data_IF_428988199210
#
_entry.id   IF_428988199210
#
_cell.length_a   1.000
_cell.length_b   1.000
_cell.length_c   1.000
_cell.angle_alpha   90.00
_cell.angle_beta   90.00
_cell.angle_gamma   90.00
#
_symmetry.space_group_name_H-M   'P 1'
#
loop_
_entity.id
_entity.type
_entity.pdbx_description
1 polymer ?
#
# COMPACT_ATOMS: atom_id res chain seq x y z
N UNK A 1 -23.40 -22.55 5.81
CA UNK A 1 -23.45 -23.33 4.93
C UNK A 1 -23.42 -22.91 3.55
N UNK A 2 -22.03 -23.46 2.53
CA UNK A 2 -21.63 -22.86 1.77
C UNK A 2 -22.72 -23.16 0.66
N UNK A 3 -22.88 -22.03 -0.46
CA UNK A 3 -23.87 -22.18 -1.47
C UNK A 3 -22.95 -23.69 -2.00
N UNK A 4 -22.32 -23.99 -2.69
CA UNK A 4 -21.59 -24.72 -3.57
C UNK A 4 -22.15 -26.41 -2.06
N UNK A 5 -21.61 -26.44 -1.24
CA UNK A 5 -22.17 -27.64 -0.52
C UNK A 5 -23.64 -27.93 -0.35
N UNK A 6 -24.25 -27.15 -0.49
CA UNK A 6 -25.85 -27.06 -0.20
C UNK A 6 -26.02 -27.71 -2.14
N UNK A 7 -26.02 -26.76 -3.05
CA UNK A 7 -26.00 -27.21 -4.32
C UNK A 7 -25.42 -28.88 -4.61
N UNK A 8 -24.20 -29.47 -3.96
CA UNK A 8 -23.64 -30.77 -4.25
C UNK A 8 -24.69 -31.83 -3.55
N UNK A 9 -24.90 -31.12 -2.32
CA UNK A 9 -25.69 -32.07 -1.64
C UNK A 9 -27.28 -32.39 -2.10
N UNK A 10 -27.32 -31.38 -2.44
CA UNK A 10 -29.27 -31.26 -3.36
C UNK A 10 -29.22 -32.02 -4.48
N UNK A 11 -27.79 -32.00 -5.72
CA UNK A 11 -28.09 -33.23 -6.98
C UNK A 11 -27.15 -34.40 -6.12
N UNK A 12 -26.59 -34.72 -5.40
CA UNK A 12 -26.46 -35.62 -5.05
C UNK A 12 -27.92 -36.90 -4.54
N UNK A 13 -28.44 -35.68 -3.52
CA UNK A 13 -30.00 -36.36 -3.37
C UNK A 13 -30.86 -36.74 -4.40
N UNK A 14 -30.88 -35.68 -5.30
CA UNK A 14 -31.53 -35.79 -6.47
C UNK A 14 -31.15 -37.38 -7.63
N UNK A 15 -29.80 -37.08 -7.59
CA UNK A 15 -29.47 -38.57 -7.63
C UNK A 15 -29.97 -39.94 -6.85
N UNK A 16 -29.62 -39.93 -6.02
CA UNK A 16 -29.94 -40.94 -4.79
C UNK A 16 -31.63 -41.21 -5.11
N UNK A 17 -32.44 -40.25 -5.02
CA UNK A 17 -33.70 -40.31 -5.05
C UNK A 17 -34.12 -40.93 -6.24
N UNK A 18 -33.60 -40.67 -7.45
CA UNK A 18 -33.96 -41.17 -8.72
C UNK A 18 -33.54 -42.91 -9.05
N UNK A 19 -32.64 -43.40 -8.56
CA UNK A 19 -31.79 -44.16 -8.23
C UNK A 19 -33.46 -44.82 -7.60
N UNK A 20 -33.36 -44.56 -6.28
CA UNK A 20 -34.79 -45.01 -5.32
C UNK A 20 -35.92 -45.49 -6.06
N UNK A 21 -36.49 -44.53 -7.06
CA UNK A 21 -37.39 -44.69 -7.30
C UNK A 21 -37.65 -45.07 -9.00
N UNK A 22 -36.33 -45.87 -9.41
CA UNK A 22 -35.99 -46.50 -10.64
C UNK A 22 -36.34 -44.96 -11.91
N UNK A 23 -36.32 -43.91 -11.66
CA UNK A 23 -37.16 -43.33 -12.56
C UNK A 23 -35.85 -42.86 -13.30
N UNK A 24 -36.14 -42.86 -14.94
CA UNK A 24 -34.37 -42.51 -15.62
C UNK A 24 -34.25 -41.21 -16.04
N UNK A 25 -35.47 -40.05 -16.00
CA UNK A 25 -35.62 -38.68 -15.70
C UNK A 25 -34.41 -38.33 -14.65
N UNK A 26 -35.19 -38.44 -13.79
CA UNK A 26 -34.97 -38.13 -12.15
C UNK A 26 -33.55 -38.56 -11.99
N UNK A 27 -33.22 -39.58 -12.62
CA UNK A 27 -31.61 -39.79 -12.41
C UNK A 27 -30.66 -39.12 -13.46
N UNK A 28 -31.23 -38.93 -14.25
CA UNK A 28 -30.55 -38.39 -15.55
C UNK A 28 -30.02 -36.46 -14.97
N UNK A 29 -31.15 -36.20 -14.10
CA UNK A 29 -31.47 -34.67 -14.15
C UNK A 29 -30.05 -34.95 -12.61
N UNK A 30 -30.13 -35.92 -11.96
CA UNK A 30 -29.46 -35.54 -10.80
C UNK A 30 -27.94 -36.07 -10.80
N UNK A 31 -27.85 -36.71 -12.30
CA UNK A 31 -26.38 -37.21 -12.40
C UNK A 31 -25.49 -36.06 -13.37
N UNK A 32 -26.49 -35.46 -13.50
CA UNK A 32 -25.84 -34.19 -14.64
C UNK A 32 -25.83 -33.11 -14.03
N UNK A 33 -26.98 -33.18 -13.08
CA UNK A 33 -26.29 -31.96 -11.65
C UNK A 33 -25.02 -32.34 -10.75
N UNK A 34 -25.28 -33.23 -10.05
CA UNK A 34 -24.09 -33.59 -9.55
C UNK A 34 -22.34 -33.49 -10.59
N UNK A 35 -22.60 -33.89 -11.58
CA UNK A 35 -21.49 -34.18 -12.72
C UNK A 35 -20.75 -32.16 -12.30
N UNK A 36 -21.95 -31.90 -12.86
CA UNK A 36 -21.80 -30.48 -13.21
C UNK A 36 -20.98 -29.23 -11.76
N UNK A 37 -21.82 -29.87 -10.99
CA UNK A 37 -22.00 -28.45 -9.72
C UNK A 37 -20.58 -29.69 -9.18
N UNK A 38 -20.15 -30.89 -8.93
CA UNK A 38 -18.65 -31.36 -8.51
C UNK A 38 -17.60 -30.87 -9.21
N UNK A 39 -17.70 -30.54 -10.86
CA UNK A 39 -16.69 -30.69 -11.86
C UNK A 39 -16.43 -29.13 -11.20
N UNK A 40 -17.37 -28.13 -11.43
CA UNK A 40 -17.21 -26.27 -11.11
C UNK A 40 -16.41 -26.51 -9.49
N UNK A 41 -17.41 -27.37 -8.90
CA UNK A 41 -16.32 -27.36 -7.10
C UNK A 41 -14.93 -27.34 -7.20
N UNK A 42 -14.67 -28.60 -7.94
CA UNK A 42 -13.19 -28.53 -8.10
C UNK A 42 -12.33 -27.63 -9.09
N UNK A 43 -13.18 -27.17 -9.71
CA UNK A 43 -12.54 -25.94 -10.45
C UNK A 43 -11.98 -24.81 -9.64
N UNK A 44 -12.84 -24.25 -9.26
CA UNK A 44 -13.34 -22.88 -7.97
C UNK A 44 -12.13 -23.88 -6.40
N UNK A 45 -11.83 -25.26 -6.40
CA UNK A 45 -10.93 -25.75 -5.21
C UNK A 45 -9.12 -25.47 -6.18
N UNK A 46 -9.04 -25.66 -7.23
CA UNK A 46 -8.06 -26.05 -7.78
C UNK A 46 -7.68 -24.50 -8.39
N UNK A 47 -8.42 -23.44 -8.28
CA UNK A 47 -7.95 -22.13 -8.27
C UNK A 47 -6.59 -21.83 -7.16
N UNK A 48 -7.14 -22.04 -5.97
CA UNK A 48 -6.75 -21.96 -4.79
C UNK A 48 -5.63 -22.81 -4.25
N UNK A 49 -6.08 -24.50 -4.91
CA UNK A 49 -4.72 -25.49 -4.06
C UNK A 49 -4.03 -25.84 -5.40
N UNK A 50 -3.02 -26.59 -4.85
CA UNK A 50 -2.35 -27.24 -5.95
C UNK A 50 -3.20 -28.83 -5.91
N UNK A 51 -4.04 -29.41 -6.78
CA UNK A 51 -3.99 -30.85 -6.92
C UNK A 51 -3.17 -31.69 -7.37
N UNK A 52 -2.74 -32.48 -7.06
CA UNK A 52 -1.51 -33.44 -7.68
C UNK A 52 -2.50 -34.20 -9.05
N UNK A 53 -1.87 -34.33 -9.82
CA UNK A 53 -2.57 -35.09 -11.38
C UNK A 53 -3.49 -33.89 -12.03
N UNK A 54 -3.77 -33.02 -11.73
CA UNK A 54 -4.06 -32.04 -12.54
C UNK A 54 -3.42 -30.74 -12.31
N UNK A 55 -3.00 -30.56 -14.01
CA UNK A 55 -2.77 -29.49 -14.66
C UNK A 55 -3.58 -28.26 -14.55
N UNK A 56 -2.66 -27.32 -13.88
CA UNK A 56 -3.29 -26.04 -13.94
C UNK A 56 -3.74 -26.02 -12.45
N UNK A 57 -3.77 -26.48 -11.54
CA UNK A 57 -4.04 -26.22 -10.04
C UNK A 57 -3.07 -25.19 -9.69
N UNK A 58 -3.31 -24.58 -8.40
CA UNK A 58 -2.84 -23.60 -7.59
C UNK A 58 -2.70 -22.02 -7.80
N UNK A 59 -3.32 -21.96 -9.20
CA UNK A 59 -3.02 -20.68 -10.57
C UNK A 59 -2.82 -19.48 -9.71
N UNK A 60 -3.38 -19.46 -8.75
CA UNK A 60 -3.43 -18.10 -8.13
C UNK A 60 -1.86 -17.94 -7.13
N UNK A 61 -1.74 -18.91 -6.19
CA UNK A 61 -0.42 -18.62 -5.74
C UNK A 61 0.82 -19.17 -6.48
N UNK A 62 1.01 -19.70 -7.88
CA UNK A 62 1.52 -19.63 -8.41
C UNK A 62 1.87 -18.57 -9.35
N UNK A 63 0.97 -17.86 -9.65
CA UNK A 63 1.22 -16.27 -10.08
C UNK A 63 1.20 -15.29 -8.80
N UNK A 64 1.98 -15.74 -7.89
CA UNK A 64 2.07 -14.37 -6.92
C UNK A 64 3.01 -13.36 -7.24
N UNK A 65 4.13 -13.53 -8.17
CA UNK A 65 4.99 -12.83 -8.42
C UNK A 65 4.54 -11.33 -9.53
N UNK A 66 3.46 -12.14 -10.35
CA UNK A 66 2.63 -11.32 -11.62
C UNK A 66 2.01 -10.59 -10.54
N UNK A 67 1.24 -10.80 -9.17
CA UNK A 67 0.30 -10.10 -8.37
C UNK A 67 1.44 -9.14 -7.74
N UNK A 68 2.41 -9.42 -7.03
CA UNK A 68 3.39 -8.52 -6.64
C UNK A 68 3.76 -6.75 -7.58
N UNK A 69 4.45 -7.51 -8.25
CA UNK A 69 4.58 -6.41 -10.10
C UNK A 69 3.27 -5.46 -9.83
N UNK A 70 2.31 -6.39 -10.05
CA UNK A 70 1.22 -5.53 -10.45
C UNK A 70 0.52 -4.19 -9.20
N UNK A 71 0.78 -4.60 -8.04
CA UNK A 71 0.54 -4.19 -6.93
C UNK A 71 1.21 -3.40 -7.10
N UNK A 72 2.89 -3.12 -7.46
CA UNK A 72 4.22 -2.06 -7.14
C UNK A 72 3.64 -1.00 -8.11
N UNK A 73 3.45 -1.40 -9.86
CA UNK A 73 2.81 -0.75 -10.61
C UNK A 73 1.79 0.12 -10.07
N UNK A 74 0.72 -0.14 -9.71
CA UNK A 74 -0.47 -0.07 -9.31
C UNK A 74 -0.08 1.23 -8.24
N UNK A 75 0.38 1.38 -7.38
CA UNK A 75 1.14 1.98 -6.28
C UNK A 75 2.18 3.46 -7.22
N UNK A 76 2.90 2.58 -7.85
CA UNK A 76 4.16 3.83 -8.26
C UNK A 76 3.65 4.82 -9.59
N UNK A 77 2.76 4.12 -10.22
CA UNK A 77 1.82 4.83 -11.68
C UNK A 77 1.01 5.70 -11.38
N UNK A 78 -0.20 5.00 -10.54
CA UNK A 78 -0.92 5.21 -9.90
C UNK A 78 -1.14 6.45 -8.61
N UNK A 79 -0.74 6.06 -7.84
CA UNK A 79 -0.88 6.72 -6.29
C UNK A 79 0.63 7.96 -6.30
N UNK A 80 2.02 7.07 -6.39
CA UNK A 80 2.82 7.97 -6.19
C UNK A 80 3.74 8.49 -7.50
N UNK A 81 2.94 8.88 -8.57
CA UNK A 81 3.78 9.16 -9.95
C UNK A 81 3.99 10.67 -9.42
N UNK A 82 4.79 10.96 -9.97
CA UNK A 82 5.83 12.62 -10.08
C UNK A 82 4.74 14.00 -9.60
N UNK A 83 3.70 13.79 -10.37
CA UNK A 83 2.47 14.68 -10.55
C UNK A 83 1.38 14.97 -8.92
N UNK A 84 1.14 13.28 -8.44
CA UNK A 84 0.58 13.54 -6.91
C UNK A 84 1.46 13.46 -5.91
N UNK A 85 3.07 12.94 -6.08
CA UNK A 85 4.18 13.30 -4.91
C UNK A 85 3.58 14.98 -5.08
N UNK A 86 4.50 15.38 -5.96
CA UNK A 86 4.17 17.44 -5.98
C UNK A 86 3.23 17.87 -5.43
N UNK A 87 1.72 17.40 -6.13
CA UNK A 87 1.12 17.63 -5.34
C UNK A 87 0.83 17.64 -3.35
N UNK A 88 1.50 16.68 -3.39
CA UNK A 88 0.83 16.21 -1.72
C UNK A 88 2.10 17.24 -0.99
N UNK A 89 3.10 17.07 -1.51
CA UNK A 89 4.36 17.78 -0.91
C UNK A 89 3.89 19.54 -0.56
N UNK A 90 3.40 20.74 -1.93
CA UNK A 90 3.39 21.43 -1.97
C UNK A 90 2.26 21.55 -1.11
N UNK A 91 0.80 20.82 -1.19
CA UNK A 91 -0.22 20.75 -0.14
C UNK A 91 0.06 20.88 1.31
N UNK A 92 1.32 20.24 1.50
CA UNK A 92 1.71 20.20 3.17
C UNK A 92 2.60 21.24 3.70
N UNK A 93 3.17 21.65 2.71
CA UNK A 93 3.89 22.91 2.72
C UNK A 93 2.88 23.92 2.87
N UNK A 94 2.35 24.46 2.68
CA UNK A 94 1.32 25.30 2.34
C UNK A 94 0.55 25.88 3.89
N UNK A 95 -0.36 24.04 4.17
CA UNK A 95 -0.67 23.71 5.14
C UNK A 95 -0.26 23.76 6.52
N UNK A 96 1.09 23.60 6.36
CA UNK A 96 2.00 23.51 7.63
C UNK A 96 3.22 23.82 7.71
N UNK A 97 3.05 25.21 8.18
CA UNK A 97 3.89 26.25 8.72
C UNK A 97 4.96 25.49 9.53
N UNK A 98 6.28 25.11 8.84
CA UNK A 98 7.32 24.55 9.67
C UNK A 98 7.50 25.32 11.09
N UNK A 99 7.14 24.85 12.11
CA UNK A 99 8.23 25.72 13.15
C UNK A 99 9.68 25.28 13.26
N UNK A 100 10.64 25.64 12.91
CA UNK A 100 11.98 25.91 13.20
C UNK A 100 12.71 26.05 14.60
N UNK A 101 11.59 26.98 15.09
CA UNK A 101 11.95 26.56 16.85
C UNK A 101 12.66 25.81 17.48
N UNK A 102 12.49 24.52 17.73
CA UNK A 102 12.61 23.58 18.53
C UNK A 102 13.81 23.27 18.06
N UNK A 103 14.50 23.46 16.47
CA UNK A 103 15.72 23.12 15.96
C UNK A 103 16.61 24.37 16.41
N UNK A 104 16.04 25.55 16.49
CA UNK A 104 17.24 26.52 16.51
C UNK A 104 17.74 26.89 17.87
N UNK A 105 16.57 26.42 18.84
CA UNK A 105 16.77 25.95 20.33
C UNK A 105 18.27 25.00 20.39
N UNK A 106 18.87 24.12 19.67
CA UNK A 106 19.36 23.40 19.85
C UNK A 106 20.97 23.43 19.08
N UNK A 107 20.40 25.02 18.20
CA UNK A 107 22.18 25.15 17.42
C UNK A 107 22.83 25.65 18.49
N UNK A 108 24.07 25.44 18.59
CA UNK A 108 24.82 26.26 19.01
C UNK A 108 25.56 27.15 18.20
N UNK A 109 25.69 28.51 18.87
CA UNK A 109 24.99 30.06 18.19
C UNK A 109 26.79 30.54 18.97
N UNK A 110 27.57 29.65 19.65
CA UNK A 110 29.12 29.74 20.35
C UNK A 110 29.89 30.42 19.22
N UNK A 111 30.10 29.46 18.08
CA UNK A 111 30.92 29.97 16.99
C UNK A 111 30.46 30.97 16.04
N UNK A 112 29.30 31.76 16.12
CA UNK A 112 29.02 32.98 15.59
C UNK A 112 29.51 34.69 16.49
N UNK A 113 28.91 33.83 17.76
CA UNK A 113 29.61 35.11 18.70
C UNK A 113 31.61 34.93 18.66
N UNK A 114 32.02 34.27 18.58
CA UNK A 114 33.98 33.99 18.54
C UNK A 114 34.15 34.34 17.39
N UNK A 115 33.26 34.53 16.11
CA UNK A 115 33.71 35.04 14.63
C UNK A 115 33.25 36.32 15.11
N UNK A 116 32.15 37.18 15.44
CA UNK A 116 31.91 38.72 15.90
C UNK A 116 33.04 39.24 16.54
N UNK A 117 33.63 38.47 17.58
CA UNK A 117 34.19 38.75 18.73
C UNK A 117 36.04 39.26 17.89
N UNK A 118 36.11 38.09 16.65
CA UNK A 118 37.38 38.10 15.86
C UNK A 118 37.30 39.48 14.95
N UNK A 119 36.36 39.67 14.33
CA UNK A 119 36.00 40.72 13.80
C UNK A 119 36.18 41.72 14.74
N UNK A 120 35.34 42.37 15.22
CA UNK A 120 35.74 43.30 16.72
C UNK A 120 36.95 43.71 16.75
N UNK A 121 37.61 42.59 17.39
CA UNK A 121 38.90 43.31 17.91
C UNK A 121 40.32 43.17 16.49
N UNK A 122 39.80 42.95 15.29
CA UNK A 122 40.66 42.91 13.53
C UNK A 122 40.50 44.37 13.49
N UNK A 123 39.01 44.91 14.16
CA UNK A 123 38.97 46.09 13.29
C UNK A 123 39.42 47.33 14.35
N UNK A 124 39.31 49.03 13.79
CA UNK A 124 40.07 50.11 14.73
C UNK A 124 39.01 49.74 16.10
N UNK A 125 38.23 49.24 16.10
CA UNK A 125 37.29 49.60 17.49
C UNK A 125 37.92 48.45 18.27
N UNK A 126 38.93 47.47 17.99
CA UNK A 126 39.37 46.25 19.00
C UNK A 126 40.61 47.01 19.61
N UNK A 127 41.53 47.81 18.48
CA UNK A 127 42.66 48.66 19.38
C UNK A 127 42.36 49.73 20.27
N UNK A 128 40.78 50.34 20.66
CA UNK A 128 40.17 51.12 21.32
C UNK A 128 39.74 50.17 22.45
N UNK A 129 39.38 48.92 22.40
CA UNK A 129 39.16 47.76 23.29
C UNK A 129 40.30 47.75 24.42
N UNK A 130 41.39 47.69 23.53
CA UNK A 130 42.87 47.13 24.05
C UNK A 130 43.14 47.78 25.48
N UNK A 131 42.35 49.23 25.54
CA UNK A 131 42.40 49.59 26.78
C UNK A 131 41.84 49.16 27.80
N UNK A 132 40.86 48.52 27.85
CA UNK A 132 39.49 48.32 28.54
C UNK A 132 39.39 46.90 28.77
N UNK A 133 40.73 46.16 28.59
CA UNK A 133 40.62 44.26 28.79
C UNK A 133 40.62 43.90 27.73
N UNK A 134 40.60 44.14 26.36
CA UNK A 134 40.93 43.43 24.73
C UNK A 134 39.22 42.34 24.57
N UNK A 135 39.68 41.54 24.11
CA UNK A 135 38.96 40.15 23.80
C UNK A 135 37.67 40.25 25.33
N UNK A 136 38.42 39.80 26.10
CA UNK A 136 37.77 39.95 27.91
C UNK A 136 36.77 41.12 28.06
N UNK A 137 36.66 41.68 27.67
CA UNK A 137 35.74 43.13 27.69
C UNK A 137 34.48 42.48 27.28
N UNK A 138 34.22 41.65 26.06
CA UNK A 138 32.85 41.36 25.64
C UNK A 138 32.55 39.83 25.86
N UNK A 139 33.06 39.08 26.89
CA UNK A 139 32.90 38.00 27.29
C UNK A 139 31.36 38.30 28.29
N UNK A 140 30.83 39.25 28.78
CA UNK A 140 29.76 39.20 29.38
C UNK A 140 28.34 39.32 28.11
N UNK A 141 28.70 39.67 27.04
CA UNK A 141 27.98 39.93 26.15
C UNK A 141 27.56 38.84 25.25
N UNK A 142 28.61 37.30 25.82
CA UNK A 142 28.26 36.06 25.24
C UNK A 142 26.63 35.65 24.84
N UNK A 143 26.18 35.29 26.45
CA UNK A 143 25.03 35.12 26.54
C UNK A 143 24.02 35.97 26.16
N UNK A 144 23.91 37.32 26.27
CA UNK A 144 22.73 37.78 25.84
C UNK A 144 22.82 38.06 23.77
N UNK A 145 24.02 37.82 23.31
CA UNK A 145 23.94 37.85 22.01
C UNK A 145 23.41 36.47 21.18
N UNK A 146 24.08 35.34 22.24
CA UNK A 146 23.28 33.86 21.59
C UNK A 146 21.91 33.73 21.75
N UNK A 147 21.25 34.32 22.81
CA UNK A 147 19.62 34.70 23.57
C UNK A 147 18.82 35.42 22.36
N UNK A 148 19.41 36.60 21.69
CA UNK A 148 18.85 37.90 21.24
C UNK A 148 19.20 37.35 19.56
N UNK A 149 20.54 36.74 19.26
CA UNK A 149 20.17 35.95 17.72
C UNK A 149 19.25 34.89 17.65
N UNK A 150 19.44 33.94 18.26
CA UNK A 150 18.52 32.68 18.30
C UNK A 150 16.96 33.28 18.70
N UNK A 151 16.70 34.74 19.30
CA UNK A 151 15.23 34.75 18.99
C UNK A 151 14.81 35.45 17.33
N UNK A 152 16.14 36.06 17.22
CA UNK A 152 15.92 36.53 15.82
C UNK A 152 16.09 35.71 14.89
N UNK A 153 16.59 34.90 14.84
CA UNK A 153 16.67 33.68 13.68
C UNK A 153 15.10 33.13 13.83
N UNK A 154 14.68 32.76 15.28
CA UNK A 154 13.06 32.25 15.37
C UNK A 154 12.05 33.16 14.94
N UNK A 155 12.32 34.38 14.93
CA UNK A 155 11.74 35.64 14.06
C UNK A 155 11.57 35.27 12.59
N UNK A 156 12.60 35.15 12.02
CA UNK A 156 13.08 34.79 10.53
C UNK A 156 12.38 34.10 10.24
N UNK A 157 12.40 32.54 10.49
CA UNK A 157 12.30 31.36 10.19
C UNK A 157 10.23 31.58 10.47
N UNK A 158 9.76 32.36 11.11
CA UNK A 158 8.41 32.49 11.14
C UNK A 158 7.90 33.60 10.25
N UNK A 159 8.50 33.77 9.20
CA UNK A 159 8.01 34.93 8.45
C UNK A 159 7.37 33.94 6.71
N UNK A 160 6.59 34.55 6.19
CA UNK A 160 6.04 34.05 4.84
C UNK A 160 7.34 33.91 4.03
N UNK A 161 7.76 35.03 4.03
CA UNK A 161 9.05 35.15 3.05
C UNK A 161 10.02 34.18 3.47
N UNK A 162 10.12 33.53 4.31
CA UNK A 162 11.25 32.48 4.44
C UNK A 162 10.52 31.00 4.36
N UNK A 163 9.42 30.88 4.97
CA UNK A 163 8.23 29.67 4.49
C UNK A 163 8.68 29.44 2.88
N UNK A 164 8.41 30.84 2.02
CA UNK A 164 8.15 30.63 0.56
C UNK A 164 9.73 30.39 0.31
N UNK A 165 11.01 30.38 -0.01
CA UNK A 165 12.26 30.20 -0.07
C UNK A 165 12.19 28.38 0.38
N UNK A 166 11.58 28.62 1.53
CA UNK A 166 11.97 26.55 1.73
C UNK A 166 10.91 25.80 1.23
N UNK A 167 9.75 26.58 0.52
CA UNK A 167 8.76 25.35 -0.11
C UNK A 167 9.59 25.43 -1.99
N UNK A 168 10.32 26.31 -1.82
CA UNK A 168 10.79 26.38 -3.77
C UNK A 168 11.79 25.24 -3.75
N UNK A 169 12.55 25.66 -2.44
CA UNK A 169 13.85 24.58 -2.31
C UNK A 169 13.39 23.00 -1.87
N UNK A 170 11.83 22.98 -1.47
CA UNK A 170 11.82 21.63 -1.30
C UNK A 170 11.11 21.04 -2.76
N UNK A 171 10.15 21.94 -3.47
CA UNK A 171 9.80 22.19 -4.61
C UNK A 171 10.63 21.51 -5.67
N UNK A 172 11.91 21.69 -5.37
CA UNK A 172 12.89 21.28 -6.57
C UNK A 172 12.95 20.02 -7.39
N UNK A 173 12.83 19.54 -8.16
CA UNK A 173 12.98 18.42 -9.52
C UNK A 173 13.73 17.42 -8.26
N UNK A 174 14.89 17.24 -7.63
CA UNK A 174 15.50 16.74 -7.38
C UNK A 174 15.10 15.91 -6.19
N UNK A 175 14.89 16.61 -5.25
CA UNK A 175 14.16 16.27 -3.68
C UNK A 175 12.96 15.50 -4.55
N UNK A 176 12.26 15.72 -4.97
CA UNK A 176 10.92 15.29 -5.13
C UNK A 176 11.45 13.70 -6.40
N UNK A 177 12.41 13.37 -6.64
CA UNK A 177 12.95 12.71 -7.14
C UNK A 177 13.54 11.52 -5.92
N UNK A 178 14.07 12.00 -5.08
CA UNK A 178 14.16 11.63 -3.97
C UNK A 178 13.31 10.81 -3.07
N UNK A 179 12.13 11.73 -3.18
CA UNK A 179 10.89 11.60 -2.00
C UNK A 179 10.45 10.36 -2.95
N UNK A 180 10.23 10.46 -4.06
CA UNK A 180 9.56 9.17 -4.95
C UNK A 180 10.66 7.89 -4.81
N UNK A 181 11.70 7.59 -5.00
CA UNK A 181 12.89 6.79 -4.82
C UNK A 181 12.69 6.37 -3.16
N UNK A 182 12.13 6.80 -2.06
CA UNK A 182 12.46 6.30 -0.53
C UNK A 182 10.82 5.99 -0.75
N UNK A 183 10.01 6.48 -0.75
CA UNK A 183 8.52 5.84 -1.45
C UNK A 183 8.92 4.49 -1.91
N UNK A 184 9.12 4.02 -3.29
CA UNK A 184 8.98 3.46 -3.72
C UNK A 184 10.30 2.11 -3.07
N UNK A 185 11.33 2.66 -2.14
CA UNK A 185 12.37 1.36 -1.74
C UNK A 185 11.09 0.65 -0.42
N UNK A 186 10.24 1.77 0.34
CA UNK A 186 9.26 1.08 1.32
C UNK A 186 8.22 0.53 0.75
N UNK A 187 7.62 0.78 -0.26
CA UNK A 187 6.95 0.39 -1.14
C UNK A 187 6.90 -1.50 -1.31
N UNK A 188 8.61 -1.45 -2.08
CA UNK A 188 9.39 -2.90 -2.51
C UNK A 188 9.55 -3.24 -1.13
N UNK A 189 10.12 -2.92 0.19
CA UNK A 189 10.19 -3.86 1.30
C UNK A 189 8.74 -4.28 1.90
N UNK A 190 7.61 -3.64 1.46
CA UNK A 190 6.34 -3.97 2.16
C UNK A 190 5.58 -5.36 1.40
N UNK A 191 6.05 -4.84 -0.37
CA UNK A 191 5.67 -6.42 -0.83
C UNK A 191 6.71 -7.30 -0.80
N UNK A 192 8.17 -7.24 -0.75
CA UNK A 192 8.55 -8.57 -0.16
C UNK A 192 8.26 -8.96 1.12
N UNK A 193 7.63 -8.67 1.82
CA UNK A 193 6.85 -9.15 3.25
C UNK A 193 5.26 -10.13 2.58
N UNK A 194 5.25 -9.48 1.55
CA UNK A 194 4.15 -10.39 0.88
C UNK A 194 4.10 -12.20 0.98
N UNK A 195 3.81 -12.94 1.24
CA UNK A 195 3.66 -14.19 0.76
C UNK A 195 2.76 -14.76 0.10
N UNK A 196 3.10 -15.55 -0.91
CA UNK A 196 1.59 -16.38 -1.17
C UNK A 196 0.38 -16.69 -0.83
N UNK A 197 0.52 -17.20 0.11
CA UNK A 197 -0.81 -17.32 1.06
C UNK A 197 -1.28 -15.90 1.86
N UNK A 198 -0.98 -15.21 1.63
CA UNK A 198 -1.59 -13.87 1.89
C UNK A 198 -2.46 -13.34 0.42
N UNK A 199 -1.30 -14.04 -0.40
CA UNK A 199 -2.35 -12.66 -1.68
C UNK A 199 -3.30 -14.18 -2.36
N UNK A 200 -3.34 -15.32 -1.37
CA UNK A 200 -4.50 -16.50 -1.71
C UNK A 200 -5.46 -15.71 -0.70
N UNK A 201 -5.02 -15.59 0.46
CA UNK A 201 -6.11 -15.29 1.28
C UNK A 201 -7.29 -14.22 0.93
N UNK A 202 -6.42 -13.18 0.83
CA UNK A 202 -6.70 -11.63 0.12
C UNK A 202 -7.91 -12.00 -0.84
N UNK A 203 -7.66 -12.67 -2.25
CA UNK A 203 -8.16 -13.16 -3.64
C UNK A 203 -9.34 -13.42 -2.58
N UNK A 204 -9.02 -14.77 -2.07
CA UNK A 204 -10.17 -15.43 -1.75
C UNK A 204 -11.28 -15.36 -1.14
N UNK A 205 -11.01 -14.41 -0.02
CA UNK A 205 -12.35 -13.20 0.84
C UNK A 205 -12.55 -12.45 -0.12
N UNK A 206 -12.20 -11.88 -1.38
CA UNK A 206 -13.11 -10.72 -2.00
C UNK A 206 -13.79 -11.65 -2.87
N UNK A 207 -13.26 -12.88 -3.68
CA UNK A 207 -13.93 -13.80 -4.63
C UNK A 207 -14.58 -14.67 -4.43
N UNK A 208 -14.50 -15.73 -3.39
CA UNK A 208 -14.73 -16.98 -3.03
C UNK A 208 -16.98 -16.39 -2.92
N UNK A 209 -17.03 -16.40 -2.31
CA UNK A 209 -18.82 -15.42 -2.33
C UNK A 209 -19.50 -15.66 -3.86
N UNK A 210 -18.82 -15.16 -4.39
CA UNK A 210 -18.86 -14.51 -6.01
C UNK A 210 -18.98 -16.51 -6.59
N UNK A 211 -17.79 -16.84 -6.25
CA UNK A 211 -17.13 -17.90 -7.35
C UNK A 211 -18.34 -19.15 -6.25
N UNK A 212 -18.68 -19.29 -5.28
CA UNK A 212 -19.50 -20.12 -4.92
C UNK A 212 -20.94 -20.81 -6.20
N UNK A 213 -21.48 -19.24 -6.40
CA UNK A 213 -22.52 -19.41 -7.79
C UNK A 213 -22.38 -20.26 -8.82
N UNK A 214 -20.66 -20.22 -9.46
CA UNK A 214 -20.31 -20.79 -10.20
C UNK A 214 -21.12 -22.65 -10.25
N UNK A 215 -20.72 -22.79 -8.59
CA UNK A 215 -21.15 -24.14 -8.79
C UNK A 215 -22.66 -24.34 -8.63
N UNK A 216 -23.13 -23.77 -8.13
CA UNK A 216 -25.10 -23.35 -8.08
C UNK A 216 -25.63 -23.76 -9.70
N UNK A 217 -24.85 -22.67 -10.67
CA UNK A 217 -25.26 -22.95 -12.33
C UNK A 217 -24.49 -24.47 -12.73
N UNK A 218 -23.71 -24.61 -12.56
CA UNK A 218 -23.11 -26.10 -12.70
C UNK A 218 -23.98 -27.19 -12.35
N UNK A 219 -24.86 -26.89 -11.23
CA UNK A 219 -25.88 -27.92 -10.55
C UNK A 219 -26.97 -27.88 -11.52
N UNK A 220 -27.09 -26.27 -11.92
CA UNK A 220 -28.87 -26.25 -12.77
C UNK A 220 -28.70 -26.19 -13.73
N UNK A 221 -27.58 -25.70 -14.82
CA UNK A 221 -27.54 -26.39 -16.30
C UNK A 221 -27.21 -27.89 -16.10
N UNK A 222 -26.55 -28.15 -15.25
CA UNK A 222 -26.35 -29.92 -15.37
C UNK A 222 -27.34 -30.30 -15.32
N UNK A 223 -28.48 -30.03 -14.32
CA UNK A 223 -29.58 -30.90 -13.93
C UNK A 223 -30.83 -30.30 -15.29
N UNK A 224 -30.47 -29.38 -16.16
CA UNK A 224 -31.56 -28.96 -17.37
C UNK A 224 -30.97 -29.44 -18.71
N UNK A 225 -29.40 -30.07 -18.54
CA UNK A 225 -28.81 -30.89 -19.52
C UNK A 225 -29.58 -32.22 -19.35
N UNK A 226 -29.24 -32.68 -18.38
CA UNK A 226 -29.60 -34.35 -18.12
C UNK A 226 -31.45 -34.63 -18.38
N UNK A 227 -32.16 -33.24 -18.01
CA UNK A 227 -33.81 -33.45 -18.57
C UNK A 227 -33.95 -33.32 -20.00
N UNK A 228 -33.41 -32.70 -20.31
CA UNK A 228 -33.18 -32.55 -21.96
C UNK A 228 -32.74 -33.71 -22.50
N UNK A 229 -31.69 -34.52 -21.95
CA UNK A 229 -30.74 -35.72 -22.52
C UNK A 229 -32.47 -36.83 -22.55
N UNK A 230 -32.77 -36.62 -21.02
CA UNK A 230 -33.76 -38.37 -20.24
C UNK A 230 -35.19 -37.92 -21.96
N UNK A 231 -35.59 -36.56 -21.96
CA UNK A 231 -36.57 -36.51 -22.98
C UNK A 231 -36.24 -36.95 -24.08
N UNK A 232 -34.87 -36.40 -24.87
CA UNK A 232 -34.69 -36.48 -26.33
C UNK A 232 -33.77 -38.02 -26.75
N UNK A 233 -33.02 -38.70 -25.98
CA UNK A 233 -32.64 -39.55 -25.94
C UNK A 233 -33.62 -40.89 -25.12
N UNK A 234 -34.21 -41.60 -25.97
CA UNK A 234 -35.09 -43.04 -25.57
C UNK A 234 -34.09 -43.80 -24.82
N UNK A 235 -34.11 -43.90 -23.67
CA UNK A 235 -34.21 -44.79 -23.14
C UNK A 235 -34.46 -46.62 -23.60
N UNK A 236 -33.60 -46.68 -24.60
CA UNK A 236 -33.60 -48.46 -24.98
C UNK A 236 -33.74 -49.42 -24.07
#
# INVERSE_FOLDING_TARGET
MNKSQLTNLLSLALLAVGVAIENDIVLMVGLFALSGALTNWLAVHMLFEKVPGLVGSGVIPARFEEFKNAIQNLMMEQFFNQENIDRFVANSTEKSHFNLQPVIEKVDLSPAYDRLVEVIMNSSFGSMLGMFGGAGALEPLKEPFIENMQASLIEMTQQDSFHQLLQDEIDQPDVMADIRSQVEQIVEARLEELTPQLVKQMVQQMISEHLGWLVVWGGVFGGLIGLISALVIPLV
#
